data_IF_445080038749
#
_entry.id   IF_445080038749
#
_cell.length_a   1.000
_cell.length_b   1.000
_cell.length_c   1.000
_cell.angle_alpha   90.00
_cell.angle_beta   90.00
_cell.angle_gamma   90.00
#
_symmetry.space_group_name_H-M   'P 1'
#
loop_
_entity.id
_entity.type
_entity.pdbx_description
1 polymer ?
#
# COMPACT_ATOMS: atom_id res chain seq x y z
N UNK A 1 12.66 -18.80 20.44
CA UNK A 1 13.14 -18.14 18.87
C UNK A 1 12.02 -17.57 18.00
N UNK A 2 11.90 -16.35 17.85
CA UNK A 2 10.95 -15.36 17.22
C UNK A 2 11.48 -15.44 15.96
N UNK A 3 11.05 -15.58 15.54
CA UNK A 3 11.68 -15.62 13.57
C UNK A 3 10.91 -14.48 13.01
N UNK A 4 11.54 -13.13 13.27
CA UNK A 4 11.20 -12.39 12.67
C UNK A 4 11.48 -12.46 11.01
N UNK A 5 10.57 -13.23 10.64
CA UNK A 5 10.50 -13.43 9.47
C UNK A 5 10.32 -12.18 8.44
N UNK A 6 11.29 -11.87 7.87
CA UNK A 6 11.67 -10.20 7.02
C UNK A 6 10.70 -10.33 6.22
N UNK A 7 10.03 -10.27 6.37
CA UNK A 7 8.70 -10.59 5.18
C UNK A 7 9.19 -9.32 4.10
N UNK A 8 10.23 -9.27 2.88
CA UNK A 8 10.28 -8.39 1.89
C UNK A 8 8.74 -8.56 1.44
N UNK A 9 8.41 -7.13 1.27
CA UNK A 9 7.03 -7.29 0.62
C UNK A 9 5.46 -6.72 1.51
N UNK A 10 5.89 -6.90 3.25
CA UNK A 10 5.07 -6.04 4.18
C UNK A 10 4.78 -5.06 3.67
N UNK A 11 5.07 -4.07 3.42
CA UNK A 11 5.36 -3.01 3.11
C UNK A 11 4.60 -2.29 1.76
N UNK A 12 4.73 -3.58 0.86
CA UNK A 12 3.64 -3.12 -0.18
C UNK A 12 2.24 -3.52 -0.08
N UNK A 13 2.37 -5.13 0.38
CA UNK A 13 1.39 -5.88 0.93
C UNK A 13 0.16 -4.33 1.36
N UNK A 14 0.87 -4.08 2.66
CA UNK A 14 0.08 -3.20 3.77
C UNK A 14 -0.20 -1.64 2.99
N UNK A 15 1.07 -1.17 2.24
CA UNK A 15 0.53 0.16 1.64
C UNK A 15 -0.60 -0.07 0.27
N UNK A 16 -0.72 -1.21 -0.42
CA UNK A 16 -1.66 -1.64 -1.48
C UNK A 16 -3.08 -2.01 -0.56
N UNK A 17 -3.39 -2.32 0.25
CA UNK A 17 -4.57 -2.34 1.53
C UNK A 17 -4.77 -1.04 1.67
N UNK A 18 -4.10 -0.65 2.46
CA UNK A 18 -4.09 1.50 2.77
C UNK A 18 -4.89 1.59 1.66
N UNK A 19 -4.10 2.00 0.39
CA UNK A 19 -4.39 2.69 -0.97
C UNK A 19 -5.23 2.54 -0.82
N UNK A 20 -5.89 1.23 -1.25
CA UNK A 20 -7.38 0.61 -1.93
C UNK A 20 -8.13 1.02 -0.69
N UNK A 21 -8.08 0.75 0.85
CA UNK A 21 -9.42 1.34 1.52
C UNK A 21 -9.47 2.95 1.26
N UNK A 22 -8.63 3.75 1.12
CA UNK A 22 -8.54 5.36 0.52
C UNK A 22 -9.18 5.54 -0.21
N UNK A 23 -8.33 4.94 -1.53
CA UNK A 23 -9.47 4.90 -2.94
C UNK A 23 -10.64 4.70 -3.06
N UNK A 24 -10.80 3.60 -2.60
CA UNK A 24 -12.40 3.33 -2.22
C UNK A 24 -13.73 3.54 -2.15
N UNK A 25 -12.88 4.40 -0.65
CA UNK A 25 -13.97 5.53 0.10
C UNK A 25 -13.77 6.73 -0.70
N UNK A 26 -12.81 7.62 -1.02
CA UNK A 26 -12.65 8.75 -1.85
C UNK A 26 -13.17 8.43 -3.47
N UNK A 27 -13.57 7.51 -3.64
CA UNK A 27 -13.99 6.95 -4.78
C UNK A 27 -15.30 6.85 -4.70
N UNK A 28 -15.90 6.60 -3.50
CA UNK A 28 -17.51 6.43 -3.24
C UNK A 28 -17.94 7.84 -3.46
N UNK A 29 -17.25 8.81 -2.90
CA UNK A 29 -17.94 9.62 -2.48
C UNK A 29 -17.99 10.84 -3.92
N UNK A 30 -17.10 10.36 -4.64
CA UNK A 30 -16.89 10.66 -6.33
C UNK A 30 -17.35 10.75 -7.35
N UNK A 31 -18.05 9.26 -7.05
CA UNK A 31 -19.02 9.07 -8.03
C UNK A 31 -18.55 7.81 -9.22
N UNK A 32 -16.44 8.20 -8.79
CA UNK A 32 -16.08 7.33 -9.83
C UNK A 32 -15.45 6.04 -9.04
N UNK A 33 -15.94 5.30 -8.83
CA UNK A 33 -15.18 4.29 -7.77
C UNK A 33 -13.92 3.34 -8.73
N UNK A 34 -14.38 3.10 -9.48
CA UNK A 34 -12.96 2.33 -10.38
C UNK A 34 -11.38 3.07 -10.40
N UNK A 35 -11.97 4.22 -10.98
CA UNK A 35 -10.78 4.93 -10.70
C UNK A 35 -10.03 5.50 -9.44
N UNK A 36 -11.00 6.08 -8.87
CA UNK A 36 -10.84 6.15 -7.08
C UNK A 36 -9.29 4.91 -6.49
N UNK A 37 -10.40 3.96 -6.68
CA UNK A 37 -9.60 2.47 -6.53
C UNK A 37 -8.26 2.70 -7.23
N UNK A 38 -8.31 2.46 -8.67
CA UNK A 38 -6.82 2.39 -9.11
C UNK A 38 -5.70 3.55 -8.56
N UNK A 39 -6.04 4.96 -8.50
CA UNK A 39 -5.50 5.83 -7.53
C UNK A 39 -4.65 5.45 -6.59
N UNK A 40 -5.95 5.03 -5.64
CA UNK A 40 -5.30 4.41 -3.99
C UNK A 40 -4.83 3.78 -4.06
N UNK A 41 -4.85 2.62 -4.87
CA UNK A 41 -4.22 1.04 -5.23
C UNK A 41 -2.33 1.65 -5.36
N UNK A 42 -2.42 2.54 -6.75
CA UNK A 42 -1.15 3.03 -7.70
C UNK A 42 -0.69 3.42 -5.89
N UNK A 43 -1.40 4.32 -5.35
CA UNK A 43 -0.33 5.38 -4.76
C UNK A 43 -0.07 4.35 -3.21
N UNK A 44 -0.82 3.56 -2.90
CA UNK A 44 -0.12 2.98 -1.68
C UNK A 44 0.79 1.76 -1.82
N UNK A 45 0.72 1.62 -3.42
CA UNK A 45 1.68 0.62 -3.44
C UNK A 45 3.00 1.05 -3.82
N UNK A 46 2.90 2.22 -4.32
CA UNK A 46 3.93 3.23 -4.51
C UNK A 46 4.38 3.20 -2.83
N UNK A 47 3.81 4.41 -1.82
CA UNK A 47 4.16 4.53 -0.76
C UNK A 47 5.08 3.09 0.06
N UNK A 48 4.22 1.95 -0.30
CA UNK A 48 4.01 0.93 0.49
C UNK A 48 5.69 0.37 -0.64
N UNK A 49 6.04 0.21 -1.75
CA UNK A 49 7.25 -0.03 -2.06
C UNK A 49 8.47 0.84 -1.88
N UNK A 50 8.20 1.88 -1.41
CA UNK A 50 9.49 2.98 -0.86
C UNK A 50 9.44 2.93 0.80
N UNK A 51 8.54 2.29 1.51
CA UNK A 51 8.39 2.02 2.79
C UNK A 51 9.67 0.68 2.80
N UNK A 52 9.30 -0.15 2.10
CA UNK A 52 9.70 -1.76 1.79
C UNK A 52 11.43 -1.50 1.57
N UNK A 53 11.44 -0.57 0.85
CA UNK A 53 12.84 -0.27 -0.41
C UNK A 53 13.66 0.83 1.39
N UNK A 54 12.97 1.09 1.57
CA UNK A 54 13.81 2.27 2.70
C UNK A 54 14.27 1.12 3.87
N UNK A 55 13.39 0.48 4.51
CA UNK A 55 13.56 -0.29 5.29
C UNK A 55 14.09 -1.33 5.11
N UNK A 56 14.18 -2.00 4.07
CA UNK A 56 15.32 -3.06 3.26
C UNK A 56 16.90 -2.53 3.14
N UNK A 57 16.82 -1.19 2.94
CA UNK A 57 18.52 -0.51 3.11
C UNK A 57 18.60 -0.14 4.50
N UNK A 58 18.02 -0.24 4.91
CA UNK A 58 18.75 -0.17 7.01
C UNK A 58 19.35 -1.70 7.21
N UNK A 59 19.00 -2.64 6.44
CA UNK A 59 19.61 -3.92 7.19
C UNK A 59 20.62 -3.80 6.60
#
# INVERSE_FOLDING_TARGET
>A
MTEKKRNVGNGIGIGAALGVAFGATYGYKSGNISQNIALGLAMGVAIGAIFDFVIKKKE
#
